data_IF_334929037090
#
_entry.id   IF_334929037090
#
_cell.length_a   1.000
_cell.length_b   1.000
_cell.length_c   1.000
_cell.angle_alpha   90.00
_cell.angle_beta   90.00
_cell.angle_gamma   90.00
#
_symmetry.space_group_name_H-M   'P 1'
#
loop_
_entity.id
_entity.type
_entity.pdbx_description
1 polymer ?
#
# COMPACT_ATOMS: atom_id res chain seq x y z
N UNK A 1 15.25 9.35 6.81
CA UNK A 1 13.32 8.98 7.70
C UNK A 1 12.48 9.09 6.39
N UNK A 2 11.24 8.68 5.85
CA UNK A 2 10.62 8.99 4.68
C UNK A 2 9.59 10.14 5.46
N UNK A 3 8.66 11.34 4.47
CA UNK A 3 8.07 12.31 5.18
C UNK A 3 7.15 11.65 4.25
N UNK A 4 5.74 11.53 4.95
CA UNK A 4 4.06 10.99 4.71
C UNK A 4 3.84 12.43 4.43
N UNK A 5 2.98 11.89 3.08
CA UNK A 5 2.08 12.80 2.06
C UNK A 5 0.80 13.61 3.32
N UNK A 6 0.33 12.96 4.26
CA UNK A 6 -1.09 12.86 5.26
C UNK A 6 0.08 13.59 6.45
N UNK A 7 1.03 13.78 6.21
CA UNK A 7 1.15 14.87 8.13
C UNK A 7 1.54 16.18 7.25
N UNK A 8 1.96 16.39 5.68
CA UNK A 8 2.31 17.70 5.47
C UNK A 8 1.31 18.69 5.32
N UNK A 9 1.78 20.20 6.06
CA UNK A 9 1.40 21.50 5.86
C UNK A 9 1.81 22.18 5.25
N UNK A 10 1.33 22.85 4.11
CA UNK A 10 2.22 23.69 3.57
C UNK A 10 1.44 24.96 3.95
N UNK A 11 2.06 25.82 4.95
CA UNK A 11 2.75 27.09 5.28
C UNK A 11 2.88 28.59 4.18
N UNK A 12 2.29 29.12 3.60
CA UNK A 12 2.65 30.58 2.77
C UNK A 12 3.38 31.42 3.41
N UNK A 13 4.27 31.10 3.65
CA UNK A 13 5.94 32.33 4.47
C UNK A 13 5.55 33.35 3.95
N UNK A 14 5.04 34.07 4.14
CA UNK A 14 5.19 36.15 4.64
C UNK A 14 4.95 36.45 3.36
N UNK A 15 4.13 37.94 4.02
CA UNK A 15 3.18 38.70 2.76
C UNK A 15 4.57 39.42 2.07
N UNK A 16 5.94 38.88 2.06
CA UNK A 16 6.58 39.30 1.50
C UNK A 16 7.90 39.24 0.49
N UNK A 17 7.64 38.24 0.61
CA UNK A 17 8.60 37.18 -0.58
C UNK A 17 7.62 36.11 -1.17
N UNK A 18 7.02 35.94 -2.05
CA UNK A 18 5.83 35.32 -3.17
C UNK A 18 7.15 34.32 -4.00
N UNK A 19 8.80 33.79 -4.00
CA UNK A 19 9.25 32.88 -4.42
C UNK A 19 9.03 31.71 -3.23
N UNK A 20 9.07 31.77 -1.95
CA UNK A 20 9.09 31.16 -1.29
C UNK A 20 7.82 30.31 -0.16
N UNK A 21 7.13 28.74 -0.29
CA UNK A 21 6.70 27.80 0.49
C UNK A 21 7.29 27.33 1.52
N UNK A 22 6.69 27.19 3.00
CA UNK A 22 6.90 26.60 3.85
C UNK A 22 6.60 25.42 3.77
N UNK A 23 6.98 23.86 4.08
CA UNK A 23 6.38 22.26 4.29
C UNK A 23 6.94 22.31 5.78
N UNK A 24 5.66 22.06 6.29
CA UNK A 24 5.65 21.54 7.95
C UNK A 24 5.21 20.19 7.82
N UNK A 25 6.19 19.45 8.82
CA UNK A 25 5.02 18.32 9.51
C UNK A 25 4.93 17.50 10.33
N UNK A 26 4.31 16.99 10.94
CA UNK A 26 3.71 17.24 12.85
C UNK A 26 5.07 16.15 13.01
N UNK A 27 5.91 15.73 12.76
CA UNK A 27 7.44 14.64 13.23
C UNK A 27 8.41 15.83 13.23
N UNK A 28 8.07 17.05 12.75
CA UNK A 28 9.70 17.82 12.36
C UNK A 28 8.92 18.94 13.20
N UNK A 29 9.24 19.67 14.15
CA UNK A 29 9.24 21.03 14.54
C UNK A 29 9.68 21.82 13.56
N UNK A 30 10.49 21.59 12.68
CA UNK A 30 11.51 22.69 11.64
C UNK A 30 10.77 22.92 10.52
N UNK A 31 10.42 23.75 10.27
CA UNK A 31 9.41 23.84 8.70
C UNK A 31 10.58 23.50 7.35
N UNK A 32 10.75 22.98 6.90
CA UNK A 32 11.71 22.71 5.25
C UNK A 32 10.96 23.95 4.02
N UNK A 33 11.91 24.74 4.40
CA UNK A 33 11.73 26.48 3.83
C UNK A 33 11.88 26.08 2.21
N UNK A 34 11.06 25.81 1.28
CA UNK A 34 11.38 25.71 -0.21
C UNK A 34 11.87 27.22 -0.98
N UNK A 35 12.48 27.32 -1.93
CA UNK A 35 12.69 28.54 -2.96
C UNK A 35 11.97 28.41 -4.02
N UNK A 36 11.81 29.05 -4.75
CA UNK A 36 11.63 29.06 -6.51
C UNK A 36 11.93 29.89 -6.84
N UNK A 37 12.22 29.46 -8.80
CA UNK A 37 12.99 30.77 -9.18
C UNK A 37 11.97 31.67 -9.63
N UNK A 38 10.33 31.42 -9.83
CA UNK A 38 9.30 31.75 -10.51
C UNK A 38 8.37 31.81 -9.28
N UNK A 39 7.09 33.08 -9.57
CA UNK A 39 6.39 32.23 -8.93
C UNK A 39 5.00 31.65 -9.19
N UNK A 40 5.37 31.60 -10.63
CA UNK A 40 4.17 30.62 -11.45
C UNK A 40 4.47 29.12 -11.20
N UNK A 41 5.92 28.98 -10.98
CA UNK A 41 6.38 27.68 -10.33
C UNK A 41 5.86 27.54 -9.48
N UNK A 42 6.11 28.24 -8.19
CA UNK A 42 5.64 28.10 -6.75
C UNK A 42 4.05 27.80 -6.51
N UNK A 43 3.34 28.37 -7.16
CA UNK A 43 2.18 28.01 -7.72
C UNK A 43 1.45 26.81 -8.19
N UNK A 44 2.26 26.40 -9.08
CA UNK A 44 1.99 24.93 -9.49
C UNK A 44 2.78 23.93 -8.71
N UNK A 45 4.13 24.16 -7.58
CA UNK A 45 4.43 23.51 -7.30
C UNK A 45 3.19 23.03 -5.45
N UNK A 46 3.04 24.18 -5.26
CA UNK A 46 1.54 23.61 -4.09
C UNK A 46 0.31 23.73 -4.37
N UNK A 47 0.34 23.76 -5.89
CA UNK A 47 -1.34 22.90 -5.89
C UNK A 47 -0.77 21.16 -5.93
N UNK A 48 0.15 20.69 -6.96
CA UNK A 48 0.92 19.14 -7.52
C UNK A 48 1.03 19.15 -5.50
N UNK A 49 1.21 19.69 -5.13
CA UNK A 49 1.75 18.82 -3.73
C UNK A 49 0.04 18.59 -2.76
N UNK A 50 -0.93 19.87 -2.90
CA UNK A 50 -2.04 19.56 -2.25
C UNK A 50 -3.15 18.77 -3.57
N UNK A 51 -2.67 18.46 -4.44
CA UNK A 51 -3.38 17.54 -4.80
C UNK A 51 -3.09 16.02 -4.61
N UNK A 52 -1.64 15.83 -4.31
CA UNK A 52 -1.34 14.61 -4.05
C UNK A 52 -1.80 14.47 -2.68
N UNK A 53 -1.61 15.29 -2.15
CA UNK A 53 -2.36 14.93 -0.22
C UNK A 53 -3.68 14.83 -0.39
N UNK A 54 -4.75 15.29 -1.30
CA UNK A 54 -5.96 14.88 -1.26
C UNK A 54 -5.88 13.56 -2.22
N UNK A 55 -5.73 12.80 -3.68
CA UNK A 55 -5.38 11.81 -3.83
C UNK A 55 -5.13 10.54 -2.55
N UNK A 56 -4.20 11.05 -1.83
CA UNK A 56 -3.46 9.99 -0.75
C UNK A 56 -4.70 9.75 0.33
N UNK A 57 -5.10 11.04 0.82
CA UNK A 57 -6.14 10.96 1.56
C UNK A 57 -7.60 10.14 1.29
N UNK A 58 -7.61 10.12 -0.09
CA UNK A 58 -9.36 9.36 -0.72
C UNK A 58 -8.47 7.91 -0.55
N UNK A 59 -7.31 7.70 -1.28
CA UNK A 59 -6.26 5.88 -1.00
C UNK A 59 -7.21 5.54 0.10
N UNK A 60 -6.58 6.58 1.23
CA UNK A 60 -6.64 5.96 2.56
C UNK A 60 -7.95 5.56 3.02
N UNK A 61 -8.91 6.42 2.72
CA UNK A 61 -10.14 6.45 3.19
C UNK A 61 -10.99 5.07 2.21
N UNK A 62 -10.82 5.01 0.99
CA UNK A 62 -11.10 3.60 0.31
C UNK A 62 -10.70 2.56 1.10
N UNK A 63 -9.18 2.19 1.23
CA UNK A 63 -8.83 1.12 2.09
C UNK A 63 -9.22 1.44 3.51
N UNK A 64 -9.34 2.41 4.19
CA UNK A 64 -10.07 2.07 5.75
C UNK A 64 -11.82 1.31 5.74
N UNK A 65 -12.54 1.86 4.59
CA UNK A 65 -13.74 1.90 3.85
C UNK A 65 -13.84 0.40 4.13
N UNK A 66 -12.74 -0.18 3.40
CA UNK A 66 -12.90 -1.80 2.56
C UNK A 66 -12.56 -2.42 4.04
N UNK A 67 -11.44 -2.10 4.34
CA UNK A 67 -11.66 -3.31 5.94
C UNK A 67 -12.33 -2.68 7.26
N UNK A 68 -13.30 -1.69 6.80
CA UNK A 68 -13.87 -1.68 7.88
C UNK A 68 -15.37 -2.27 7.96
N UNK A 69 -15.52 -2.58 6.38
CA UNK A 69 -16.74 -3.11 5.97
C UNK A 69 -16.25 -4.66 5.96
N UNK A 70 -14.90 -5.22 5.81
CA UNK A 70 -14.47 -6.42 6.48
C UNK A 70 -14.73 -6.87 7.97
N UNK A 71 -14.52 -5.69 8.58
CA UNK A 71 -14.44 -5.43 10.17
C UNK A 71 -15.82 -6.06 10.98
N UNK A 72 -16.98 -4.97 9.99
CA UNK A 72 -18.24 -5.18 10.39
C UNK A 72 -18.89 -6.59 9.76
N UNK A 73 -18.38 -7.01 9.01
CA UNK A 73 -19.03 -8.54 8.20
C UNK A 73 -18.10 -9.68 9.68
N UNK A 74 -17.11 -9.47 10.07
CA UNK A 74 -16.06 -10.34 11.34
C UNK A 74 -16.86 -10.39 12.28
N UNK A 75 -17.44 -9.86 13.28
CA UNK A 75 -18.11 -9.73 14.92
C UNK A 75 -18.97 -10.77 14.62
N UNK A 76 -19.59 -11.13 13.58
CA UNK A 76 -20.60 -11.97 13.66
C UNK A 76 -20.10 -13.50 14.01
N UNK A 77 -18.44 -13.46 13.26
CA UNK A 77 -18.21 -14.78 13.18
C UNK A 77 -16.91 -14.89 14.12
N UNK A 78 -16.61 -14.51 15.16
CA UNK A 78 -16.01 -14.62 16.50
C UNK A 78 -16.49 -15.53 17.21
N UNK A 79 -17.99 -15.93 17.00
CA UNK A 79 -18.32 -17.56 17.86
C UNK A 79 -18.20 -18.77 17.43
N UNK A 80 -17.56 -18.64 16.31
CA UNK A 80 -17.49 -19.88 15.45
C UNK A 80 -15.51 -20.75 15.78
N UNK A 81 -15.71 -22.01 15.75
CA UNK A 81 -14.62 -22.50 16.72
C UNK A 81 -14.31 -23.05 14.51
N UNK A 82 -13.08 -22.75 15.21
CA UNK A 82 -12.13 -23.45 14.42
C UNK A 82 -12.12 -24.69 13.69
N UNK A 83 -12.44 -25.54 12.26
CA UNK A 83 -12.76 -26.55 11.98
C UNK A 83 -11.29 -27.45 11.00
N UNK A 84 -10.38 -26.80 10.73
CA UNK A 84 -9.09 -26.90 10.52
C UNK A 84 -8.10 -26.19 10.40
N UNK A 85 -6.71 -26.58 9.70
CA UNK A 85 -5.68 -25.87 9.86
C UNK A 85 -4.94 -25.95 8.37
N UNK A 86 -5.04 -24.28 8.23
CA UNK A 86 -4.28 -24.99 6.67
C UNK A 86 -2.80 -23.94 6.66
N UNK A 87 -1.49 -24.64 6.46
CA UNK A 87 -0.70 -24.47 5.80
C UNK A 87 -0.51 -24.27 4.34
N UNK A 88 0.19 -23.37 4.17
CA UNK A 88 0.72 -22.77 3.11
C UNK A 88 1.73 -22.03 3.04
N UNK A 89 2.60 -22.39 1.70
CA UNK A 89 3.78 -21.84 1.35
C UNK A 89 4.41 -21.23 0.20
N UNK A 90 4.27 -20.12 0.47
CA UNK A 90 4.43 -19.10 -0.85
C UNK A 90 5.88 -19.28 -1.39
N UNK A 91 6.07 -20.04 -2.21
CA UNK A 91 7.59 -20.28 -2.94
C UNK A 91 7.69 -19.21 -3.55
N UNK A 92 7.04 -18.73 -5.16
CA UNK A 92 8.08 -17.95 -5.78
C UNK A 92 7.10 -17.62 -6.69
N UNK A 93 7.43 -16.90 -7.73
CA UNK A 93 6.80 -15.74 -9.00
C UNK A 93 7.86 -15.76 -9.66
N UNK A 94 7.09 -15.99 -10.76
CA UNK A 94 7.33 -15.28 -12.49
C UNK A 94 7.12 -14.15 -13.24
N UNK A 95 7.74 -13.65 -14.21
CA UNK A 95 7.32 -12.95 -14.95
C UNK A 95 6.37 -11.66 -14.60
N UNK A 96 6.68 -11.80 -13.70
CA UNK A 96 6.37 -10.07 -13.15
C UNK A 96 5.89 -8.92 -13.92
N UNK A 97 4.99 -8.82 -14.36
CA UNK A 97 4.76 -7.64 -15.15
C UNK A 97 4.85 -6.07 -14.51
N UNK A 98 5.40 -5.25 -14.09
CA UNK A 98 4.97 -3.96 -13.88
C UNK A 98 4.46 -3.07 -14.70
N UNK A 99 3.83 -2.05 -13.78
CA UNK A 99 3.16 -1.01 -15.06
C UNK A 99 4.30 -0.50 -15.69
N UNK A 100 3.72 0.54 -16.90
CA UNK A 100 4.35 1.12 -17.97
C UNK A 100 4.64 2.28 -17.54
N UNK A 101 4.20 3.06 -16.06
CA UNK A 101 4.83 3.84 -14.72
C UNK A 101 5.97 3.60 -14.13
N UNK A 102 6.33 2.04 -13.80
CA UNK A 102 7.15 1.59 -13.06
C UNK A 102 8.72 1.56 -13.95
N UNK A 103 7.92 0.39 -14.90
CA UNK A 103 9.18 0.76 -15.97
C UNK A 103 9.85 1.74 -16.45
N UNK A 104 9.07 2.63 -16.78
CA UNK A 104 9.73 4.79 -16.94
C UNK A 104 10.76 4.84 -15.40
N UNK A 105 9.95 4.53 -14.45
CA UNK A 105 11.27 4.91 -13.32
C UNK A 105 11.98 4.16 -12.90
N UNK A 106 11.49 3.12 -12.83
CA UNK A 106 12.60 1.64 -12.61
C UNK A 106 12.38 0.57 -13.12
N UNK A 107 12.98 -0.07 -13.78
CA UNK A 107 12.87 -1.29 -14.81
C UNK A 107 12.62 -2.45 -13.73
N UNK A 108 12.77 -2.38 -12.29
CA UNK A 108 12.73 -3.57 -11.87
C UNK A 108 11.60 -2.86 -10.26
N UNK A 109 10.82 -4.37 -10.16
CA UNK A 109 10.00 -4.31 -9.03
C UNK A 109 10.67 -4.95 -7.20
N UNK A 110 9.79 -4.13 -6.09
CA UNK A 110 10.25 -5.24 -5.22
C UNK A 110 8.95 -6.20 -4.66
N UNK A 111 9.12 -7.36 -5.41
CA UNK A 111 7.53 -7.78 -5.34
C UNK A 111 7.35 -8.56 -3.87
N UNK A 112 6.15 -8.62 -2.93
CA UNK A 112 5.78 -8.90 -2.20
C UNK A 112 4.61 -9.77 -2.17
N UNK A 113 3.77 -10.72 -1.42
CA UNK A 113 2.90 -11.26 -1.82
C UNK A 113 1.79 -11.03 -0.42
N UNK A 114 0.57 -10.84 -0.68
CA UNK A 114 -0.21 -10.79 0.61
C UNK A 114 -1.28 -12.03 0.31
N UNK A 115 -1.65 -12.75 1.41
CA UNK A 115 -2.62 -13.78 1.77
C UNK A 115 -3.56 -13.48 2.51
N UNK A 116 -4.42 -13.51 2.02
CA UNK A 116 -6.31 -13.42 2.66
C UNK A 116 -6.77 -14.77 2.92
N UNK A 117 -7.22 -15.22 4.29
CA UNK A 117 -8.09 -16.00 4.13
C UNK A 117 -9.26 -15.63 5.74
N UNK A 118 -10.32 -15.74 5.01
CA UNK A 118 -11.20 -15.12 5.99
C UNK A 118 -10.96 -13.84 6.94
N UNK A 119 -10.35 -13.48 8.15
CA UNK A 119 -10.37 -12.33 8.78
C UNK A 119 -8.38 -12.19 8.30
N UNK A 120 -8.20 -13.20 8.51
CA UNK A 120 -6.68 -13.12 8.48
C UNK A 120 -6.00 -13.01 7.34
N UNK A 121 -5.04 -11.68 7.36
CA UNK A 121 -4.08 -11.67 6.25
C UNK A 121 -2.95 -11.20 6.72
N UNK A 122 -2.00 -12.18 5.74
CA UNK A 122 -0.53 -12.72 5.77
C UNK A 122 0.55 -11.98 4.80
N UNK A 123 1.76 -11.57 5.21
CA UNK A 123 2.42 -11.00 4.06
C UNK A 123 3.69 -11.62 3.75
N UNK A 124 4.37 -11.55 2.84
CA UNK A 124 5.74 -12.08 2.69
C UNK A 124 6.91 -11.04 2.76
N UNK A 125 8.04 -11.07 3.44
CA UNK A 125 8.85 -9.77 2.95
C UNK A 125 9.02 -10.00 1.82
N UNK A 126 9.28 -8.55 1.29
CA UNK A 126 9.29 -8.12 0.12
C UNK A 126 10.84 -8.52 -0.03
N UNK A 127 10.98 -8.94 -2.09
CA UNK A 127 12.68 -9.37 -2.27
C UNK A 127 12.80 -7.99 -3.77
N UNK A 128 14.03 -7.48 -3.29
CA UNK A 128 14.39 -5.87 -3.88
C UNK A 128 14.47 -6.36 -5.38
N UNK A 129 13.96 -5.80 -6.30
CA UNK A 129 14.36 -5.40 -7.21
C UNK A 129 14.70 -6.74 -8.20
N UNK A 130 13.29 -7.57 -8.31
CA UNK A 130 13.34 -8.74 -9.45
C UNK A 130 11.88 -8.75 -9.53
N UNK A 131 11.73 -9.34 -10.63
CA UNK A 131 10.36 -9.90 -11.53
C UNK A 131 10.40 -11.43 -10.82
N UNK A 132 11.19 -12.38 -10.68
CA UNK A 132 11.34 -13.80 -10.59
C UNK A 132 11.13 -13.81 -8.83
N UNK A 133 10.52 -12.92 -8.17
CA UNK A 133 11.03 -13.47 -6.84
C UNK A 133 10.95 -15.22 -6.05
N UNK A 134 11.13 -15.58 -5.03
CA UNK A 134 11.72 -16.59 -4.24
C UNK A 134 11.24 -15.95 -3.14
N UNK A 135 10.42 -16.28 -2.53
CA UNK A 135 9.54 -16.06 -1.16
C UNK A 135 9.98 -17.02 -0.04
N UNK A 136 9.93 -18.41 -0.10
CA UNK A 136 9.66 -19.84 0.28
C UNK A 136 9.67 -19.08 1.35
N UNK A 137 8.37 -18.94 1.98
CA UNK A 137 7.54 -17.99 3.29
C UNK A 137 6.20 -18.81 3.77
N UNK A 138 6.76 -19.76 4.74
CA UNK A 138 5.37 -20.39 5.58
C UNK A 138 4.33 -19.20 6.02
N UNK A 139 2.92 -20.15 6.10
CA UNK A 139 2.26 -19.11 6.30
C UNK A 139 0.94 -20.04 6.94
N UNK A 140 0.40 -20.00 8.33
CA UNK A 140 -0.67 -20.98 8.38
C UNK A 140 -1.77 -20.04 9.08
N UNK A 141 -3.37 -20.73 8.49
CA UNK A 141 -4.34 -19.97 9.21
C UNK A 141 -5.08 -21.36 9.44
N UNK A 142 -6.41 -20.61 10.22
CA UNK A 142 -7.47 -21.17 10.93
C UNK A 142 -8.53 -21.14 10.20
N UNK A 143 -9.33 -22.16 9.31
CA UNK A 143 -10.36 -22.51 8.72
C UNK A 143 -11.65 -22.63 9.48
N UNK A 144 -12.62 -21.34 9.17
CA UNK A 144 -13.83 -21.74 9.69
C UNK A 144 -15.11 -22.54 9.11
N UNK A 145 -14.87 -21.97 7.95
CA UNK A 145 -15.96 -22.76 6.30
C UNK A 145 -15.17 -23.18 5.50
N UNK A 146 -15.21 -24.78 5.40
CA UNK A 146 -14.27 -25.14 4.29
C UNK A 146 -15.02 -24.70 2.94
N UNK A 147 -16.14 -24.64 2.94
CA UNK A 147 -17.45 -24.96 1.74
C UNK A 147 -17.20 -23.57 1.15
N UNK A 148 -17.05 -21.78 2.30
CA UNK A 148 -17.84 -20.50 1.73
C UNK A 148 -15.93 -20.36 1.70
N UNK A 149 -15.16 -20.10 2.54
CA UNK A 149 -14.13 -19.43 2.59
C UNK A 149 -12.91 -19.68 1.53
N UNK A 150 -12.57 -18.98 1.10
CA UNK A 150 -11.71 -18.45 -0.02
C UNK A 150 -10.34 -17.98 0.31
N UNK A 151 -9.45 -18.79 -0.32
CA UNK A 151 -8.01 -17.97 -0.18
C UNK A 151 -7.70 -17.08 -1.29
N UNK A 152 -7.65 -15.45 -1.10
CA UNK A 152 -7.20 -14.76 -2.01
C UNK A 152 -5.48 -14.65 -1.90
N UNK A 153 -5.22 -14.56 -3.36
CA UNK A 153 -3.73 -14.40 -3.02
C UNK A 153 -3.57 -12.85 -4.15
N UNK A 154 -2.58 -12.10 -3.33
CA UNK A 154 -2.17 -10.53 -4.02
C UNK A 154 -0.78 -10.61 -4.31
N UNK A 155 -0.07 -10.31 -5.51
CA UNK A 155 0.75 -9.80 -5.99
C UNK A 155 1.03 -8.19 -5.35
N UNK A 156 2.06 -7.84 -4.76
CA UNK A 156 2.08 -6.53 -5.21
C UNK A 156 3.50 -5.74 -4.97
N UNK A 157 4.01 -4.69 -5.94
CA UNK A 157 5.39 -3.88 -5.85
C UNK A 157 5.30 -3.12 -4.27
N UNK A 158 6.32 -3.33 -3.68
CA UNK A 158 6.49 -2.02 -2.72
C UNK A 158 7.29 -1.14 -2.95
N UNK A 159 6.20 0.30 -2.86
CA UNK A 159 6.81 1.34 -3.05
C UNK A 159 7.43 2.63 -2.14
N UNK A 160 8.23 3.03 -1.96
CA UNK A 160 8.29 3.83 -1.06
C UNK A 160 7.44 5.28 -1.24
N UNK A 161 7.47 5.85 -1.95
CA UNK A 161 7.17 6.91 -2.47
C UNK A 161 5.84 7.12 -2.96
N UNK A 162 5.21 6.24 -3.42
CA UNK A 162 4.19 6.23 -4.60
C UNK A 162 3.41 4.60 -3.81
N UNK A 163 1.92 4.60 -3.88
CA UNK A 163 1.03 3.86 -3.22
C UNK A 163 1.64 2.49 -4.09
N UNK A 164 1.79 1.32 -3.64
CA UNK A 164 2.33 -0.06 -3.74
C UNK A 164 1.35 -0.79 -4.80
N UNK A 165 1.97 -0.79 -6.26
CA UNK A 165 0.99 -1.19 -7.41
C UNK A 165 1.16 -2.84 -6.98
N UNK A 166 -0.40 -3.39 -7.78
CA UNK A 166 -0.73 -4.45 -8.15
C UNK A 166 0.16 -5.09 -9.34
N UNK A 167 0.73 -6.45 -8.99
CA UNK A 167 1.41 -7.02 -9.70
C UNK A 167 0.42 -8.44 -10.27
N UNK A 168 -0.67 -8.37 -9.77
CA UNK A 168 -1.65 -9.74 -10.32
C UNK A 168 -2.40 -9.99 -8.98
N UNK A 169 -3.39 -11.06 -8.98
CA UNK A 169 -4.01 -11.83 -8.16
C UNK A 169 -4.79 -12.82 -8.47
N UNK A 170 -5.12 -14.09 -7.45
CA UNK A 170 -5.80 -15.07 -8.19
C UNK A 170 -6.75 -15.48 -6.54
N UNK A 171 -7.69 -15.94 -6.73
CA UNK A 171 -9.00 -16.44 -5.82
C UNK A 171 -8.50 -17.90 -6.15
N UNK A 172 -9.04 -18.51 -4.68
CA UNK A 172 -8.86 -20.13 -5.00
C UNK A 172 -9.76 -20.51 -3.47
N UNK A 173 -10.83 -20.93 -4.44
CA UNK A 173 -11.68 -21.43 -2.94
C UNK A 173 -11.18 -22.71 -2.35
N UNK A 174 -11.52 -22.84 -1.02
CA UNK A 174 -10.91 -23.80 0.01
C UNK A 174 -11.93 -25.18 -0.77
N UNK A 175 -12.91 -25.10 -1.31
CA UNK A 175 -13.40 -26.77 -1.59
C UNK A 175 -13.36 -27.22 -2.81
N UNK A 176 -12.35 -26.36 -3.43
CA UNK A 176 -10.97 -26.76 -4.92
C UNK A 176 -9.93 -27.10 -4.20
N UNK A 177 -9.90 -27.64 -3.18
CA UNK A 177 -8.64 -28.02 -2.71
C UNK A 177 -8.54 -29.13 -1.78
#
# INVERSE_FOLDING_TARGET
>A
MPLFLTDIIIANDSLNDQLTFSITTKIYDKPLVLKTQQTNVRTLWVKAINNAVEDCQVAEKSVLADKAIFTTTENKRDSKIAVARLLLVVQEAYDLMPSQTTLERHRSVDPYCEITVGSLTLKTPFIKRTIKPKWNAPMQFLLYDLVQDTIHINIFDNEYFSPNENLGYTTIHLADI
#
